data_IF_580716372164
#
_entry.id   IF_580716372164
#
_cell.length_a   1.000
_cell.length_b   1.000
_cell.length_c   1.000
_cell.angle_alpha   90.00
_cell.angle_beta   90.00
_cell.angle_gamma   90.00
#
_symmetry.space_group_name_H-M   'P 1'
#
loop_
_entity.id
_entity.type
_entity.pdbx_description
1 polymer ?
#
# COMPACT_ATOMS: atom_id res chain seq x y z
N UNK A 1 -15.09 0.47 9.21
CA UNK A 1 -13.98 -0.06 8.52
C UNK A 1 -14.04 1.43 7.32
N UNK A 2 -12.56 1.45 7.34
CA UNK A 2 -11.99 2.65 5.66
C UNK A 2 -11.00 2.16 4.88
N UNK A 3 -10.79 2.44 3.94
CA UNK A 3 -9.65 2.14 3.14
C UNK A 3 -9.01 3.47 2.11
N UNK A 4 -7.68 3.60 2.05
CA UNK A 4 -7.23 5.11 1.74
C UNK A 4 -6.47 4.44 0.39
N UNK A 5 -6.18 5.01 -0.72
CA UNK A 5 -5.90 4.86 -1.84
C UNK A 5 -4.92 6.22 -2.38
N UNK A 6 -4.06 6.27 -2.73
CA UNK A 6 -3.35 7.33 -3.40
C UNK A 6 -3.70 7.69 -4.98
N UNK A 7 -3.38 8.57 -6.04
CA UNK A 7 -3.15 8.62 -7.56
C UNK A 7 -1.89 7.66 -7.75
N UNK A 8 -0.81 7.87 -7.28
CA UNK A 8 0.30 7.56 -7.54
C UNK A 8 0.41 5.98 -7.59
N UNK A 9 0.86 5.22 -8.52
CA UNK A 9 0.69 3.90 -8.54
C UNK A 9 -0.45 2.93 -8.18
N UNK A 10 -1.52 3.70 -8.06
CA UNK A 10 -2.71 3.71 -7.42
C UNK A 10 -2.54 2.54 -6.18
N UNK A 11 -1.45 3.02 -4.96
CA UNK A 11 -1.25 2.54 -3.64
C UNK A 11 -2.24 2.60 -3.05
N UNK A 12 -2.42 1.54 -2.41
CA UNK A 12 -3.53 1.23 -0.96
C UNK A 12 -2.40 1.66 0.37
N UNK A 13 -3.18 2.68 0.72
CA UNK A 13 -1.69 3.37 1.62
C UNK A 13 -2.29 3.35 3.64
N UNK A 14 -3.73 2.67 3.69
CA UNK A 14 -4.33 2.30 4.77
C UNK A 14 -5.49 1.79 4.59
N UNK A 15 -5.72 0.43 5.34
CA UNK A 15 -6.82 -0.22 5.80
C UNK A 15 -7.21 -0.09 7.09
N UNK A 16 -7.90 0.40 7.66
CA UNK A 16 -8.10 0.51 9.16
C UNK A 16 -9.80 -0.51 9.34
N UNK A 17 -9.54 -0.71 10.53
CA UNK A 17 -10.77 -2.19 10.38
C UNK A 17 -10.84 -1.99 11.96
N UNK A 18 -12.21 -2.70 12.61
CA UNK A 18 -12.62 -2.06 13.85
C UNK A 18 -12.18 -3.49 14.39
N UNK A 19 -11.59 -3.05 15.59
CA UNK A 19 -10.71 -4.02 16.54
C UNK A 19 -11.91 -4.47 17.81
N UNK A 20 -11.62 -6.10 18.29
CA UNK A 20 -12.81 -6.07 19.44
C UNK A 20 -12.84 -5.47 20.73
N UNK A 21 -12.39 -4.42 20.95
CA UNK A 21 -12.19 -3.50 22.11
C UNK A 21 -12.63 -2.12 21.80
N UNK A 22 -13.59 -2.05 20.64
CA UNK A 22 -14.38 -0.71 20.07
C UNK A 22 -13.71 -0.13 19.63
N UNK A 23 -12.21 -0.08 18.98
CA UNK A 23 -11.23 0.99 18.06
C UNK A 23 -11.32 0.50 17.37
N UNK A 24 -10.89 1.39 16.26
CA UNK A 24 -9.93 0.79 14.66
C UNK A 24 -8.38 0.45 14.75
N UNK A 25 -8.23 -0.25 14.05
CA UNK A 25 -6.87 -0.60 13.98
C UNK A 25 -5.70 -0.90 12.40
N UNK A 26 -4.77 0.17 12.44
CA UNK A 26 -4.31 0.09 11.10
C UNK A 26 -3.92 -1.34 10.22
N UNK A 27 -4.31 -1.71 9.58
CA UNK A 27 -3.59 -3.35 8.59
C UNK A 27 -2.53 -3.46 7.89
N UNK A 28 -2.38 -2.12 7.19
CA UNK A 28 -1.55 -1.92 6.16
C UNK A 28 0.09 -1.66 6.64
N UNK A 29 1.03 -2.28 5.87
CA UNK A 29 2.73 -1.48 6.18
C UNK A 29 2.65 -0.44 4.98
N UNK A 30 3.27 0.93 5.50
CA UNK A 30 2.97 2.31 4.55
C UNK A 30 3.70 2.98 5.21
N UNK A 31 3.93 4.33 4.44
CA UNK A 31 4.16 5.74 4.72
C UNK A 31 3.23 6.45 5.28
N UNK A 32 3.55 7.41 5.60
CA UNK A 32 2.99 8.67 5.98
C UNK A 32 3.12 9.73 4.87
N UNK A 33 3.89 9.69 4.13
CA UNK A 33 4.18 10.89 3.05
C UNK A 33 4.10 10.50 1.49
N UNK A 34 4.05 11.32 0.73
CA UNK A 34 4.41 10.83 -0.96
C UNK A 34 5.79 11.05 -0.97
N UNK A 35 6.97 11.07 -0.56
CA UNK A 35 8.37 11.10 -0.58
C UNK A 35 8.77 10.29 0.04
N UNK A 36 7.71 9.53 0.99
CA UNK A 36 8.67 8.14 1.12
C UNK A 36 8.44 6.97 0.37
N UNK A 37 6.98 6.66 -0.19
CA UNK A 37 6.04 6.16 -1.16
C UNK A 37 6.97 6.49 -2.68
N UNK A 38 7.77 7.95 -2.81
CA UNK A 38 8.29 7.61 -3.85
C UNK A 38 9.54 7.10 -4.13
N UNK A 39 10.30 7.12 -2.81
CA UNK A 39 11.71 6.50 -2.57
C UNK A 39 11.38 5.21 -2.31
N UNK A 40 10.49 4.48 -2.33
CA UNK A 40 9.99 2.94 -1.70
C UNK A 40 10.49 2.14 -2.76
N UNK A 41 11.30 1.07 -2.18
CA UNK A 41 11.67 0.15 -3.38
C UNK A 41 11.18 -1.26 -3.02
N UNK A 42 10.00 -1.29 -2.15
CA UNK A 42 9.38 -2.77 -1.82
C UNK A 42 7.85 -3.02 -2.27
N UNK A 43 7.24 -1.91 -3.82
CA UNK A 43 6.18 -1.80 -3.47
C UNK A 43 5.16 -1.75 -2.92
N UNK A 44 5.43 -1.45 -1.55
CA UNK A 44 4.57 -0.86 -0.75
C UNK A 44 3.04 -0.98 -1.19
N UNK A 45 2.10 -0.96 -1.10
CA UNK A 45 0.63 -1.46 -1.28
C UNK A 45 0.30 -0.75 -2.71
N UNK A 46 1.63 -1.01 -3.84
CA UNK A 46 1.15 -0.62 -5.04
C UNK A 46 0.49 -1.61 -6.03
N UNK A 47 -0.06 -0.92 -6.71
CA UNK A 47 -0.54 -1.81 -8.16
C UNK A 47 0.53 -2.08 -9.28
N UNK A 48 0.78 -3.59 -9.12
CA UNK A 48 2.33 -3.75 -10.24
C UNK A 48 1.66 -4.14 -11.23
N UNK A 49 2.15 -3.55 -12.37
CA UNK A 49 1.81 -4.04 -14.16
C UNK A 49 3.05 -3.35 -14.93
N UNK A 50 3.05 -3.83 -16.47
CA UNK A 50 1.93 -4.87 -17.06
C UNK A 50 2.55 -6.42 -16.64
N UNK A 51 3.37 -6.43 -16.52
CA UNK A 51 3.92 -8.16 -15.89
C UNK A 51 4.22 -7.73 -13.95
N UNK A 52 3.55 -8.54 -13.15
CA UNK A 52 3.77 -8.82 -11.59
C UNK A 52 4.64 -9.61 -11.63
N UNK A 53 6.00 -9.59 -10.89
CA UNK A 53 7.10 -10.74 -10.60
C UNK A 53 8.23 -10.38 -11.76
N UNK A 54 8.57 -11.68 -11.65
CA UNK A 54 10.22 -11.42 -12.55
C UNK A 54 9.23 -12.38 -14.02
N UNK A 55 10.35 -11.64 -15.00
CA UNK A 55 10.40 -12.29 -16.49
C UNK A 55 11.82 -12.59 -16.75
N UNK A 56 12.39 -14.06 -16.93
CA UNK A 56 13.26 -14.50 -17.46
C UNK A 56 14.16 -13.76 -18.29
N UNK A 57 15.74 -13.47 -18.72
CA UNK A 57 16.11 -12.92 -19.89
C UNK A 57 15.15 -11.69 -20.54
N UNK A 58 15.17 -10.59 -20.08
CA UNK A 58 13.86 -9.69 -20.47
C UNK A 58 15.23 -8.74 -20.33
#
# INVERSE_FOLDING_TARGET
>A
MSVKVIEYGASLVSIKVPNGSGGTEELNLGFDTLEEYLNDNASFGRTVGRYANRIVNA
#
